data_IF_090873372369
#
_entry.id   IF_090873372369
#
_cell.length_a   1.000
_cell.length_b   1.000
_cell.length_c   1.000
_cell.angle_alpha   90.00
_cell.angle_beta   90.00
_cell.angle_gamma   90.00
#
_symmetry.space_group_name_H-M   'P 1'
#
loop_
_entity.id
_entity.type
_entity.pdbx_description
1 polymer ?
#
# COMPACT_ATOMS: atom_id res chain seq x y z
N UNK A 1 21.99 -4.45 -11.03
CA UNK A 1 22.35 -3.78 -9.72
C UNK A 1 20.81 -3.61 -9.10
N UNK A 2 20.72 -4.00 -7.84
CA UNK A 2 19.53 -4.27 -7.54
C UNK A 2 19.51 -3.84 -5.95
N UNK A 3 18.75 -2.58 -5.53
CA UNK A 3 18.45 -2.35 -3.85
C UNK A 3 16.99 -2.68 -3.36
N UNK A 4 16.91 -3.79 -2.80
CA UNK A 4 15.49 -4.53 -2.42
C UNK A 4 15.29 -4.04 -0.82
N UNK A 5 13.78 -3.21 -0.67
CA UNK A 5 13.37 -2.25 0.09
C UNK A 5 12.46 -2.62 0.35
N UNK A 6 12.57 -2.96 2.01
CA UNK A 6 11.50 -3.15 3.16
C UNK A 6 11.07 -2.76 4.18
N UNK A 7 10.27 -1.68 4.63
CA UNK A 7 9.69 -1.31 5.72
C UNK A 7 8.67 -2.13 6.42
N UNK A 8 9.60 -2.07 7.68
CA UNK A 8 9.02 -3.19 8.64
C UNK A 8 8.72 -2.73 10.06
N UNK A 9 7.52 -2.91 10.74
CA UNK A 9 7.20 -2.32 11.99
C UNK A 9 5.90 -3.36 12.50
N UNK A 10 6.33 -4.03 13.62
CA UNK A 10 5.55 -5.35 13.86
C UNK A 10 5.27 -6.45 13.43
N UNK A 11 5.96 -6.65 12.28
CA UNK A 11 6.25 -7.89 11.53
C UNK A 11 7.22 -9.00 11.43
N UNK A 12 7.18 -10.02 11.14
CA UNK A 12 8.57 -11.06 10.93
C UNK A 12 8.79 -11.43 9.55
N UNK A 13 9.54 -10.79 8.77
CA UNK A 13 10.00 -10.36 7.67
C UNK A 13 10.99 -11.70 7.21
N UNK A 14 12.16 -11.85 8.23
CA UNK A 14 13.10 -12.98 7.74
C UNK A 14 12.69 -14.13 6.86
N UNK A 15 11.88 -14.50 6.61
CA UNK A 15 11.01 -15.54 5.61
C UNK A 15 11.28 -14.91 4.30
N UNK A 16 10.37 -13.85 4.29
CA UNK A 16 10.64 -12.88 3.14
C UNK A 16 12.19 -12.52 2.15
N UNK A 17 12.35 -11.96 3.64
CA UNK A 17 14.05 -12.14 2.88
C UNK A 17 15.34 -13.12 2.84
N UNK A 18 14.63 -14.02 3.32
CA UNK A 18 15.81 -15.33 2.72
C UNK A 18 14.82 -16.00 1.31
N UNK A 19 13.87 -15.79 1.19
CA UNK A 19 13.26 -16.03 -0.71
C UNK A 19 13.53 -14.98 -0.92
N UNK A 20 13.97 -13.55 -0.95
CA UNK A 20 14.19 -13.16 -1.82
C UNK A 20 15.96 -12.83 -2.11
N UNK A 21 16.97 -13.23 -0.84
CA UNK A 21 18.00 -13.96 -1.02
C UNK A 21 18.55 -15.14 -1.56
N UNK A 22 18.15 -15.94 -1.40
CA UNK A 22 17.88 -17.06 -2.48
C UNK A 22 17.69 -17.06 -3.91
N UNK A 23 16.70 -16.47 -4.15
CA UNK A 23 16.50 -15.64 -5.83
C UNK A 23 17.79 -15.00 -6.30
N UNK A 24 18.50 -13.58 -5.71
CA UNK A 24 19.07 -13.02 -6.31
C UNK A 24 20.51 -13.37 -6.08
N UNK A 25 20.81 -14.67 -5.11
CA UNK A 25 22.34 -15.61 -5.18
C UNK A 25 21.59 -16.41 -6.91
N UNK A 26 20.84 -17.00 -6.84
CA UNK A 26 20.49 -17.49 -8.20
C UNK A 26 20.78 -17.14 -9.05
N UNK A 27 20.48 -16.05 -9.36
CA UNK A 27 20.82 -15.02 -10.62
C UNK A 27 21.97 -15.06 -10.51
N UNK A 28 23.32 -14.90 -9.72
CA UNK A 28 24.68 -13.81 -9.94
C UNK A 28 24.66 -12.44 -9.77
N UNK A 29 23.89 -11.56 -9.84
CA UNK A 29 23.62 -10.47 -9.78
C UNK A 29 24.32 -9.73 -8.70
N UNK A 30 24.71 -8.18 -8.82
CA UNK A 30 25.21 -7.87 -7.55
C UNK A 30 23.77 -6.93 -6.90
N UNK A 31 23.61 -7.30 -5.57
CA UNK A 31 22.32 -6.54 -4.93
C UNK A 31 22.36 -6.61 -3.75
N UNK A 32 21.90 -5.99 -2.77
CA UNK A 32 21.56 -5.90 -1.62
C UNK A 32 19.85 -5.76 -0.82
N UNK A 33 19.84 -6.35 0.04
CA UNK A 33 18.52 -6.00 0.65
C UNK A 33 18.55 -5.22 2.21
N UNK A 34 17.71 -4.22 1.95
CA UNK A 34 17.82 -3.59 3.38
C UNK A 34 16.45 -3.40 3.74
N UNK A 35 16.34 -3.75 4.94
CA UNK A 35 15.18 -3.75 5.90
C UNK A 35 14.95 -2.46 6.90
N UNK A 36 14.33 -1.93 7.09
CA UNK A 36 14.16 -0.39 8.41
C UNK A 36 13.23 -1.30 9.07
N UNK A 37 13.70 -1.36 9.97
CA UNK A 37 12.71 -1.71 10.91
C UNK A 37 11.86 0.06 11.56
N UNK A 38 10.90 0.29 11.82
CA UNK A 38 9.94 1.20 12.25
C UNK A 38 9.60 1.41 13.47
N UNK A 39 10.44 0.98 14.58
CA UNK A 39 10.84 1.31 15.99
C UNK A 39 9.46 -0.10 16.41
N UNK A 40 9.69 -1.01 16.04
CA UNK A 40 8.83 -2.20 16.56
C UNK A 40 9.19 -2.51 18.14
N UNK A 41 7.95 -3.28 18.43
CA UNK A 41 8.73 -4.07 19.77
C UNK A 41 9.58 -5.02 19.71
N UNK A 42 10.74 -5.18 20.65
CA UNK A 42 11.75 -6.17 20.69
C UNK A 42 11.71 -7.21 20.41
N UNK A 43 10.25 -8.03 20.87
CA UNK A 43 9.69 -9.38 19.94
C UNK A 43 10.10 -9.69 18.56
N UNK A 44 9.54 -8.34 18.09
CA UNK A 44 10.09 -8.61 16.24
C UNK A 44 11.22 -8.73 16.23
N UNK A 45 11.92 -7.07 16.85
CA UNK A 45 13.91 -7.25 16.47
C UNK A 45 14.64 -8.40 16.81
N UNK A 46 14.26 -9.08 17.46
CA UNK A 46 15.04 -10.06 17.92
C UNK A 46 14.90 -11.13 16.80
N UNK A 47 13.88 -11.52 16.51
CA UNK A 47 13.38 -12.15 15.48
C UNK A 47 14.04 -12.09 14.00
N UNK A 48 13.77 -10.57 14.02
CA UNK A 48 14.73 -10.49 12.77
C UNK A 48 15.85 -9.71 12.01
N UNK A 49 16.61 -9.99 13.61
CA UNK A 49 18.15 -9.86 13.69
C UNK A 49 18.67 -10.74 12.77
N UNK A 50 18.16 -11.83 12.82
CA UNK A 50 18.90 -13.16 11.76
C UNK A 50 18.72 -12.78 10.51
N UNK A 51 18.45 -11.41 9.87
CA UNK A 51 18.48 -11.25 8.31
C UNK A 51 19.89 -10.65 8.23
N UNK A 52 20.49 -10.33 9.45
CA UNK A 52 21.80 -9.85 9.83
C UNK A 52 23.53 -11.04 9.31
N UNK A 53 22.62 -12.27 9.44
CA UNK A 53 23.53 -13.42 9.14
C UNK A 53 23.10 -13.79 7.91
N UNK A 54 22.31 -13.28 6.97
CA UNK A 54 22.80 -13.45 5.32
C UNK A 54 23.58 -12.44 4.84
N UNK A 55 24.63 -12.64 3.35
CA UNK A 55 24.87 -12.16 2.67
C UNK A 55 23.82 -10.82 1.74
N UNK A 56 24.80 -9.76 1.73
CA UNK A 56 24.06 -8.81 1.11
C UNK A 56 22.77 -8.00 1.80
N UNK A 57 22.35 -9.03 2.92
CA UNK A 57 21.22 -8.46 3.69
C UNK A 57 21.61 -7.41 4.90
N UNK A 58 20.84 -6.34 5.31
CA UNK A 58 20.96 -5.32 6.39
C UNK A 58 19.60 -5.20 7.05
N UNK A 59 19.62 -5.91 8.27
CA UNK A 59 18.14 -5.23 9.42
C UNK A 59 18.56 -3.61 10.03
N UNK A 60 18.23 -2.69 9.60
CA UNK A 60 18.43 -1.40 10.27
C UNK A 60 16.82 -0.84 11.23
N UNK A 61 17.58 -1.02 12.75
CA UNK A 61 16.51 -0.64 13.51
C UNK A 61 16.47 1.04 13.89
N UNK A 62 14.89 1.36 13.69
CA UNK A 62 14.99 2.69 14.62
C UNK A 62 14.69 2.39 15.75
N UNK A 63 14.94 3.86 16.58
CA UNK A 63 13.73 3.68 18.17
C UNK A 63 12.81 4.05 17.87
N UNK A 64 12.43 4.88 16.99
CA UNK A 64 11.04 5.10 17.10
C UNK A 64 10.23 5.19 15.91
N UNK A 65 9.06 5.19 15.95
CA UNK A 65 8.34 4.97 14.81
C UNK A 65 8.15 6.19 14.02
N UNK A 66 8.77 6.36 12.55
CA UNK A 66 8.95 7.35 11.73
C UNK A 66 7.90 7.85 10.51
N UNK A 67 7.31 6.90 10.35
CA UNK A 67 6.01 6.46 9.72
C UNK A 67 6.17 6.02 8.24
N UNK A 68 5.69 5.71 6.93
CA UNK A 68 5.77 5.35 6.37
C UNK A 68 6.34 5.85 5.30
N UNK A 69 5.77 7.34 5.20
CA UNK A 69 6.72 7.96 4.03
C UNK A 69 8.11 8.11 4.22
N UNK A 70 8.38 8.15 5.37
CA UNK A 70 9.36 8.63 6.01
C UNK A 70 10.65 7.45 5.76
N UNK A 71 9.90 6.43 6.33
CA UNK A 71 10.97 5.18 6.59
C UNK A 71 11.05 4.27 4.92
N UNK A 72 10.40 4.63 4.02
CA UNK A 72 10.30 4.48 2.59
C UNK A 72 11.58 5.48 2.12
N UNK A 73 11.20 6.49 1.96
CA UNK A 73 12.31 7.59 1.76
C UNK A 73 13.61 7.51 2.57
N UNK A 74 13.79 6.66 3.55
CA UNK A 74 15.12 6.84 4.49
C UNK A 74 15.67 5.40 3.55
N UNK A 75 15.26 4.53 3.18
CA UNK A 75 15.49 3.34 2.17
C UNK A 75 16.05 3.82 0.99
N UNK A 76 15.13 4.30 0.51
CA UNK A 76 15.55 4.81 -0.56
C UNK A 76 16.66 5.78 -1.36
N UNK A 77 16.91 6.36 0.08
CA UNK A 77 18.48 7.39 0.01
C UNK A 77 19.36 6.41 0.97
N UNK A 78 19.32 5.36 1.77
CA UNK A 78 20.46 4.82 2.15
C UNK A 78 20.83 3.66 1.29
N UNK A 79 19.90 3.23 0.21
CA UNK A 79 20.40 2.28 -1.29
C UNK A 79 21.41 2.90 -1.58
N UNK A 80 21.98 1.77 -2.33
CA UNK A 80 23.54 2.05 -2.93
C UNK A 80 23.47 1.75 -4.27
N UNK A 81 22.40 0.89 -4.84
CA UNK A 81 22.18 0.70 -6.44
C UNK A 81 20.85 1.39 -7.08
N UNK A 82 21.24 1.60 -8.56
CA UNK A 82 20.48 2.52 -9.10
C UNK A 82 19.07 1.75 -9.48
N UNK A 83 18.87 0.70 -9.60
CA UNK A 83 17.39 0.02 -9.05
C UNK A 83 16.99 -0.12 -7.87
N UNK A 84 16.10 0.38 -7.40
CA UNK A 84 15.16 0.53 -6.18
C UNK A 84 14.07 -0.60 -6.40
N UNK A 85 13.94 -1.83 -5.62
CA UNK A 85 12.41 -2.85 -5.50
C UNK A 85 11.77 -2.40 -4.00
N UNK A 86 11.08 -1.70 -4.08
CA UNK A 86 10.36 -1.52 -2.58
C UNK A 86 9.25 -2.35 -2.47
N UNK A 87 9.16 -3.17 -1.64
CA UNK A 87 7.67 -3.76 -0.99
C UNK A 87 7.68 -4.14 0.46
N UNK A 88 5.91 -4.33 0.32
CA UNK A 88 5.63 -4.32 2.12
C UNK A 88 5.93 -5.93 2.45
N UNK A 89 6.48 -5.30 4.29
CA UNK A 89 7.24 -6.73 5.08
C UNK A 89 6.09 -7.88 4.91
N UNK A 90 5.02 -7.58 4.40
CA UNK A 90 3.74 -8.77 5.07
C UNK A 90 3.22 -9.60 3.18
N UNK A 91 4.29 -9.44 2.71
CA UNK A 91 4.23 -9.62 1.46
C UNK A 91 4.75 -11.31 1.48
N UNK A 92 4.44 -12.08 -0.01
CA UNK A 92 5.02 -13.91 0.29
C UNK A 92 5.33 -13.50 -1.42
N UNK A 93 6.21 -14.33 -1.35
CA UNK A 93 6.31 -14.57 -3.22
C UNK A 93 6.42 -15.29 -3.59
N UNK A 94 5.44 -15.48 -4.29
CA UNK A 94 4.78 -16.68 -4.89
C UNK A 94 5.79 -17.21 -6.58
N UNK A 95 5.99 -16.05 -6.84
CA UNK A 95 7.15 -16.76 -8.22
C UNK A 95 8.38 -16.88 -8.05
N UNK A 96 8.90 -17.91 -8.68
CA UNK A 96 10.66 -17.98 -8.42
C UNK A 96 11.42 -17.61 -8.99
N UNK A 97 10.88 -17.01 -10.15
CA UNK A 97 11.25 -15.85 -11.38
C UNK A 97 11.28 -14.35 -10.91
N UNK A 98 10.78 -14.08 -9.43
CA UNK A 98 10.21 -12.84 -9.18
C UNK A 98 11.20 -12.04 -9.61
N UNK A 99 12.68 -11.93 -8.99
CA UNK A 99 13.63 -11.02 -9.29
C UNK A 99 14.03 -10.95 -10.64
N UNK A 100 13.77 -12.24 -11.10
CA UNK A 100 14.46 -12.27 -12.71
C UNK A 100 13.58 -11.51 -13.72
N UNK A 101 12.29 -11.58 -13.72
CA UNK A 101 11.34 -10.63 -14.20
C UNK A 101 11.32 -9.19 -13.62
N UNK A 102 11.80 -8.44 -12.94
CA UNK A 102 11.94 -7.33 -12.16
C UNK A 102 13.48 -7.17 -13.42
N UNK A 103 13.93 -7.51 -13.62
CA UNK A 103 15.90 -7.40 -14.06
C UNK A 103 15.55 -7.06 -15.72
N UNK A 104 14.61 -8.33 -16.11
CA UNK A 104 14.32 -8.24 -17.34
C UNK A 104 13.30 -7.08 -17.80
N UNK A 105 12.84 -6.64 -17.02
CA UNK A 105 11.54 -5.42 -17.27
C UNK A 105 12.46 -3.80 -17.09
N UNK A 106 13.56 -3.65 -16.12
CA UNK A 106 14.42 -2.96 -15.68
C UNK A 106 14.56 -1.31 -16.62
N UNK A 107 14.65 -2.09 -17.99
CA UNK A 107 15.16 -1.31 -18.87
C UNK A 107 13.87 -0.67 -19.84
N UNK A 108 13.00 -1.06 -19.51
CA UNK A 108 11.25 -1.03 -20.70
C UNK A 108 10.98 0.50 -20.11
N UNK A 109 11.27 1.12 -18.44
CA UNK A 109 10.75 2.75 -18.05
C UNK A 109 11.47 2.61 -16.82
N UNK A 110 11.38 4.04 -16.17
CA UNK A 110 11.60 3.98 -14.84
C UNK A 110 11.41 3.61 -13.82
N UNK A 111 9.46 3.16 -13.90
CA UNK A 111 8.87 2.67 -12.68
C UNK A 111 8.08 1.35 -13.61
N UNK A 112 8.13 0.48 -12.38
CA UNK A 112 8.02 -0.95 -13.06
C UNK A 112 6.90 -1.29 -12.18
N UNK A 113 5.52 -2.17 -12.21
CA UNK A 113 4.81 -2.31 -10.62
C UNK A 113 4.53 -3.69 -11.40
N UNK A 114 4.17 -5.08 -10.47
CA UNK A 114 4.70 -6.29 -10.36
C UNK A 114 2.89 -6.41 -10.04
N UNK A 115 2.32 -6.06 -9.44
CA UNK A 115 1.11 -6.19 -8.88
C UNK A 115 0.74 -7.13 -7.65
N UNK A 116 -0.23 -7.21 -7.21
CA UNK A 116 -0.38 -7.63 -5.88
C UNK A 116 -1.67 -8.85 -6.39
N UNK A 117 -1.83 -9.57 -5.23
CA UNK A 117 -2.47 -10.56 -5.05
C UNK A 117 -3.13 -11.30 -3.76
N UNK A 118 -4.03 -11.66 -3.27
CA UNK A 118 -4.18 -12.01 -2.08
C UNK A 118 -4.97 -13.06 -2.00
N UNK A 119 -5.22 -14.10 -0.86
CA UNK A 119 -5.41 -15.25 -0.65
C UNK A 119 -6.82 -15.91 -1.54
N UNK A 120 -6.07 -17.45 -2.27
CA UNK A 120 -7.60 -17.83 -3.12
C UNK A 120 -8.83 -18.34 -2.17
N UNK A 121 -8.51 -18.28 -0.89
CA UNK A 121 -9.68 -18.91 0.00
C UNK A 121 -9.35 -17.78 1.28
N UNK A 122 -10.70 -17.45 1.68
CA UNK A 122 -10.94 -16.69 2.91
C UNK A 122 -9.90 -17.86 3.94
N UNK A 123 -9.12 -16.77 4.73
CA UNK A 123 -8.16 -17.43 5.72
C UNK A 123 -8.83 -17.30 7.38
N UNK A 124 -10.33 -15.97 7.22
CA UNK A 124 -10.43 -16.36 8.84
C UNK A 124 -11.73 -15.54 8.79
N UNK A 125 -13.06 -15.93 9.40
CA UNK A 125 -14.53 -15.13 8.99
C UNK A 125 -14.16 -13.66 9.66
N UNK A 126 -12.94 -13.39 10.64
CA UNK A 126 -12.87 -11.95 11.10
C UNK A 126 -12.40 -11.05 9.89
N UNK A 127 -11.88 -11.74 9.01
CA UNK A 127 -11.33 -10.79 7.80
C UNK A 127 -11.96 -10.80 6.62
N UNK A 128 -13.26 -11.29 6.24
CA UNK A 128 -14.48 -11.13 5.92
C UNK A 128 -14.43 -10.20 4.37
N UNK A 129 -14.53 -9.00 5.48
CA UNK A 129 -14.73 -7.55 5.08
C UNK A 129 -13.40 -7.18 4.11
N UNK A 130 -12.68 -7.19 4.49
CA UNK A 130 -10.86 -7.14 4.05
C UNK A 130 -10.82 -7.98 2.81
N UNK A 131 -10.69 -9.05 2.85
CA UNK A 131 -10.82 -10.35 1.92
C UNK A 131 -11.87 -10.22 0.71
N UNK A 132 -12.94 -9.79 1.29
CA UNK A 132 -14.23 -9.84 -0.37
C UNK A 132 -13.70 -8.26 -1.18
N UNK A 133 -13.47 -7.35 0.07
CA UNK A 133 -12.73 -6.20 -0.74
C UNK A 133 -11.98 -6.00 -1.64
N UNK A 134 -10.75 -6.51 -0.95
CA UNK A 134 -9.39 -6.71 -2.07
C UNK A 134 -9.87 -7.57 -3.30
N UNK A 135 -10.32 -8.60 -2.97
CA UNK A 135 -10.76 -9.88 -4.27
C UNK A 135 -11.38 -9.01 -5.17
N UNK A 136 -12.09 -8.00 -4.25
CA UNK A 136 -12.71 -7.30 -5.69
C UNK A 136 -12.36 -6.47 -6.67
N UNK A 137 -11.22 -5.49 -5.90
CA UNK A 137 -10.26 -5.09 -6.26
C UNK A 137 -9.07 -5.55 -7.13
N UNK A 138 -8.90 -7.02 -6.81
CA UNK A 138 -7.70 -7.42 -7.73
C UNK A 138 -8.30 -7.96 -8.96
N UNK A 139 -9.89 -8.46 -8.99
CA UNK A 139 -10.29 -8.90 -10.43
C UNK A 139 -10.81 -7.92 -11.00
N UNK A 140 -10.68 -6.49 -10.78
CA UNK A 140 -10.60 -5.06 -11.43
C UNK A 140 -9.62 -4.89 -11.65
N UNK A 141 -8.45 -4.90 -11.35
CA UNK A 141 -6.97 -4.83 -11.75
C UNK A 141 -6.41 -5.48 -12.42
N UNK A 142 -6.42 -6.59 -12.70
CA UNK A 142 -5.71 -7.71 -13.96
C UNK A 142 -4.36 -6.92 -14.39
N UNK A 143 -3.57 -7.66 -14.51
CA UNK A 143 -2.26 -7.19 -15.05
C UNK A 143 -2.39 -6.47 -16.91
N UNK A 144 -3.84 -6.93 -17.49
CA UNK A 144 -4.42 -6.10 -18.78
C UNK A 144 -4.88 -5.03 -18.64
N UNK A 145 -5.62 -5.05 -17.65
CA UNK A 145 -6.46 -3.84 -17.14
C UNK A 145 -5.40 -2.44 -16.74
N UNK A 146 -4.55 -2.75 -15.90
CA UNK A 146 -3.43 -1.98 -15.04
C UNK A 146 -2.62 -1.38 -16.60
N UNK A 147 -2.41 -1.99 -17.55
CA UNK A 147 -1.65 -1.36 -18.58
C UNK A 147 -2.50 -0.22 -19.31
N UNK A 148 -3.50 -0.53 -19.14
CA UNK A 148 -4.40 0.78 -20.14
C UNK A 148 -4.66 1.86 -19.07
N UNK A 149 -4.83 1.94 -17.70
CA UNK A 149 -4.87 3.12 -16.71
C UNK A 149 -3.58 2.84 -15.80
N UNK A 150 -2.36 2.92 -15.92
CA UNK A 150 -1.19 2.86 -15.21
C UNK A 150 -1.15 3.42 -14.09
N UNK A 151 -1.81 4.68 -14.12
CA UNK A 151 -1.59 5.78 -12.77
C UNK A 151 -2.62 5.33 -12.05
N UNK A 152 -3.67 4.81 -11.73
CA UNK A 152 -5.23 4.77 -11.31
C UNK A 152 -5.08 3.80 -10.10
N UNK A 153 -4.21 2.53 -10.49
CA UNK A 153 -4.35 1.19 -9.48
C UNK A 153 -2.63 1.08 -9.23
N UNK A 154 -2.11 1.88 -9.16
CA UNK A 154 -0.57 1.71 -8.60
C UNK A 154 -0.54 1.96 -7.22
N UNK A 155 0.09 0.86 -6.61
CA UNK A 155 0.56 0.83 -5.28
C UNK A 155 1.70 0.87 -4.70
N UNK A 156 2.55 1.10 -3.73
CA UNK A 156 3.80 0.79 -3.21
C UNK A 156 3.82 -0.55 -2.75
N UNK A 157 2.72 -1.57 -2.79
CA UNK A 157 2.73 -3.00 -2.34
C UNK A 157 4.04 -3.63 -2.88
N UNK A 158 4.65 -3.52 -4.08
CA UNK A 158 5.29 -4.21 -5.23
C UNK A 158 5.52 -3.65 -6.10
N UNK A 159 6.98 -2.54 -6.26
CA UNK A 159 7.35 -1.90 -7.09
C UNK A 159 8.74 -1.65 -7.35
N UNK A 160 9.45 -1.22 -8.84
CA UNK A 160 10.62 -1.05 -8.91
C UNK A 160 10.76 0.22 -9.40
N UNK A 161 12.36 1.19 -9.31
CA UNK A 161 11.95 2.66 -9.50
C UNK A 161 13.59 2.84 -9.70
N UNK A 162 14.29 3.47 -10.64
CA UNK A 162 15.05 3.92 -10.66
C UNK A 162 15.36 4.73 -9.77
N UNK A 163 16.79 4.47 -8.90
CA UNK A 163 16.85 5.73 -7.83
C UNK A 163 16.64 7.26 -8.33
N UNK A 164 17.33 7.95 -8.81
CA UNK A 164 17.37 8.88 -9.68
C UNK A 164 15.85 9.68 -9.85
N UNK A 165 15.30 9.01 -10.54
CA UNK A 165 14.06 9.18 -10.25
C UNK A 165 13.17 9.38 -9.15
N UNK A 166 13.14 8.30 -8.04
CA UNK A 166 12.72 8.43 -6.82
C UNK A 166 13.45 9.03 -5.83
N UNK A 167 14.39 9.91 -5.93
CA UNK A 167 15.14 10.91 -5.03
C UNK A 167 14.32 12.02 -5.31
N UNK A 168 14.12 12.19 -6.67
CA UNK A 168 13.21 13.33 -7.42
C UNK A 168 11.75 13.27 -7.25
N UNK A 169 11.09 12.47 -6.40
CA UNK A 169 9.94 12.27 -6.49
C UNK A 169 9.70 11.55 -4.76
N UNK A 170 9.95 11.58 -4.10
CA UNK A 170 10.21 10.86 -3.00
C UNK A 170 8.66 10.95 -2.80
N UNK A 171 8.42 10.19 -1.10
CA UNK A 171 7.06 9.98 -0.84
C UNK A 171 6.55 11.34 -0.25
N UNK A 172 5.66 12.07 0.32
CA UNK A 172 5.46 13.07 0.85
C UNK A 172 5.57 13.03 2.45
N UNK A 173 6.64 13.22 3.46
CA UNK A 173 7.29 12.78 4.82
C UNK A 173 6.21 14.02 5.26
N UNK A 174 5.13 15.08 4.84
CA UNK A 174 3.65 15.34 5.60
C UNK A 174 2.77 14.89 5.85
N UNK A 175 2.79 13.33 5.47
CA UNK A 175 1.80 12.21 5.74
C UNK A 175 1.88 11.54 6.92
N UNK A 176 1.80 11.98 8.11
CA UNK A 176 1.83 11.73 9.42
C UNK A 176 0.97 10.32 9.72
N UNK A 177 -0.04 10.63 9.10
CA UNK A 177 -1.15 9.41 9.21
C UNK A 177 -1.38 8.59 8.76
N UNK A 178 -2.23 7.11 8.32
CA UNK A 178 -2.80 6.00 7.79
C UNK A 178 -3.40 6.70 6.34
N UNK A 179 -2.64 6.55 5.11
CA UNK A 179 -3.44 6.38 4.03
C UNK A 179 -3.10 7.18 2.88
N UNK A 180 -3.14 7.19 1.54
CA UNK A 180 -2.84 8.20 0.58
C UNK A 180 -1.51 8.35 0.54
N UNK A 181 -0.61 7.71 0.77
CA UNK A 181 0.71 8.12 0.39
C UNK A 181 1.32 7.97 -1.00
N UNK A 182 0.52 6.38 -1.03
CA UNK A 182 1.02 5.60 -2.68
C UNK A 182 -0.05 6.28 -3.43
N UNK A 183 -0.88 7.09 -3.16
CA UNK A 183 -1.81 7.50 -4.27
C UNK A 183 -1.11 9.09 -4.64
N UNK A 184 -0.51 9.53 -3.64
CA UNK A 184 -0.26 10.69 -4.01
C UNK A 184 1.15 10.51 -4.89
N UNK A 185 2.15 9.35 -4.59
CA UNK A 185 3.04 8.74 -4.93
C UNK A 185 3.15 8.72 -6.79
N UNK A 186 2.28 7.98 -6.63
CA UNK A 186 1.62 8.13 -8.43
C UNK A 186 1.01 9.11 -9.02
N UNK A 187 0.45 9.91 -8.29
CA UNK A 187 -0.01 11.14 -8.45
C UNK A 187 1.82 12.14 -9.61
N UNK A 188 2.08 12.21 -8.33
CA UNK A 188 3.47 12.86 -8.47
C UNK A 188 4.43 12.53 -10.10
N UNK A 189 4.64 10.97 -10.22
CA UNK A 189 4.78 10.32 -11.30
C UNK A 189 4.09 10.78 -12.74
N UNK A 190 2.37 10.78 -12.29
CA UNK A 190 1.63 11.42 -13.32
C UNK A 190 1.75 12.97 -13.90
N UNK A 191 1.99 13.44 -12.92
CA UNK A 191 2.21 14.95 -13.16
C UNK A 191 3.39 15.21 -14.51
N UNK A 192 4.38 14.16 -14.05
CA UNK A 192 5.65 14.52 -14.63
C UNK A 192 6.06 13.43 -15.90
N UNK A 193 4.69 12.74 -15.96
CA UNK A 193 4.59 12.05 -17.45
C UNK A 193 5.81 11.00 -17.46
N UNK A 194 5.92 10.57 -16.23
CA UNK A 194 7.11 9.21 -15.79
C UNK A 194 6.09 7.81 -16.45
N UNK A 195 6.45 7.06 -17.13
CA UNK A 195 5.34 5.99 -17.01
C UNK A 195 5.83 4.91 -16.44
N UNK A 196 4.72 4.32 -16.08
CA UNK A 196 4.54 3.10 -14.94
C UNK A 196 4.35 1.94 -15.92
N UNK A 197 5.55 1.29 -15.93
CA UNK A 197 5.39 -0.18 -16.77
C UNK A 197 4.71 -1.40 -15.88
N UNK A 198 3.93 -2.23 -15.99
CA UNK A 198 2.61 -2.88 -15.36
C UNK A 198 3.56 -4.11 -16.12
N UNK A 199 4.18 -5.46 -14.97
CA UNK A 199 4.30 -6.39 -14.98
C UNK A 199 3.12 -7.92 -14.50
N UNK A 200 3.30 -8.48 -15.06
CA UNK A 200 2.65 -9.83 -14.31
C UNK A 200 4.11 -10.77 -13.64
N UNK A 201 3.84 -9.91 -12.51
CA UNK A 201 4.86 -9.98 -11.27
C UNK A 201 4.61 -9.99 -10.25
N UNK A 202 3.13 -10.60 -9.35
CA UNK A 202 2.32 -9.89 -8.34
C UNK A 202 3.31 -10.34 -7.18
N UNK A 203 3.13 -9.92 -5.91
CA UNK A 203 3.04 -10.98 -4.49
C UNK A 203 2.06 -10.82 -4.14
N UNK A 204 1.90 -12.03 -2.92
CA UNK A 204 0.76 -11.90 -2.31
C UNK A 204 1.04 -11.59 -0.80
N UNK A 205 -0.17 -10.61 -0.60
CA UNK A 205 -0.39 -9.92 0.50
C UNK A 205 -0.84 -10.73 1.69
N UNK A 206 0.17 -11.05 2.68
CA UNK A 206 -0.06 -11.51 4.25
C UNK A 206 -1.86 -11.47 4.90
N UNK A 207 -0.89 -9.91 4.78
CA UNK A 207 -1.34 -9.29 6.00
C UNK A 207 -3.20 -8.41 5.73
N UNK A 208 -3.54 -9.66 5.58
CA UNK A 208 -4.85 -9.00 5.60
C UNK A 208 -5.68 -8.28 6.79
N UNK A 209 -5.83 -7.25 7.33
CA UNK A 209 -6.66 -6.69 8.25
C UNK A 209 -8.01 -7.30 8.91
N UNK A 210 -8.42 -7.38 10.12
CA UNK A 210 -9.48 -7.64 10.49
C UNK A 210 -10.57 -6.72 10.21
N UNK A 211 -11.97 -7.33 10.16
CA UNK A 211 -13.42 -6.33 9.84
C UNK A 211 -13.18 -4.92 10.68
N UNK A 212 -12.85 -5.03 12.15
CA UNK A 212 -12.55 -3.70 12.68
C UNK A 212 -11.93 -2.99 12.50
N UNK A 213 -10.70 -3.71 12.47
CA UNK A 213 -9.21 -2.93 12.16
C UNK A 213 -9.22 -2.05 10.47
N UNK A 214 -9.95 -2.53 9.69
CA UNK A 214 -10.17 -2.33 8.24
C UNK A 214 -10.67 -1.35 8.77
N UNK A 215 -12.02 -1.59 9.26
CA UNK A 215 -12.63 0.05 9.66
C UNK A 215 -12.33 1.24 10.34
N UNK A 216 -11.47 0.50 11.12
CA UNK A 216 -10.72 1.70 12.36
C UNK A 216 -9.84 2.37 11.08
N UNK A 217 -8.57 1.54 10.07
CA UNK A 217 -8.23 2.27 9.53
C UNK A 217 -8.71 2.89 8.37
N UNK A 218 -9.66 2.74 7.75
CA UNK A 218 -10.80 3.38 7.01
C UNK A 218 -11.45 4.71 7.38
N UNK A 219 -11.56 5.18 8.31
CA UNK A 219 -12.02 6.20 8.89
C UNK A 219 -10.82 7.14 9.42
N UNK A 220 -9.53 6.50 9.29
CA UNK A 220 -8.31 7.37 9.48
C UNK A 220 -7.94 7.86 8.25
N UNK A 221 -7.87 6.62 6.98
CA UNK A 221 -8.08 7.19 5.59
C UNK A 221 -9.03 8.18 5.10
N UNK A 222 -9.94 8.35 6.01
CA UNK A 222 -10.60 9.17 5.26
C UNK A 222 -10.74 10.48 5.63
N UNK A 223 -10.22 10.43 7.47
CA UNK A 223 -9.22 11.98 8.07
C UNK A 223 -7.85 12.38 7.30
N UNK A 224 -7.16 11.41 6.72
CA UNK A 224 -5.65 11.81 6.06
C UNK A 224 -6.75 12.55 4.62
N UNK A 225 -7.46 12.02 4.11
CA UNK A 225 -8.11 11.97 2.71
C UNK A 225 -8.70 13.78 2.99
N UNK A 226 -9.76 13.84 3.79
CA UNK A 226 -10.07 15.46 4.22
C UNK A 226 -8.89 16.34 4.16
N UNK A 227 -7.79 16.39 4.82
CA UNK A 227 -6.44 17.19 5.09
C UNK A 227 -6.23 17.14 3.66
N UNK A 228 -5.91 16.25 2.72
CA UNK A 228 -5.40 15.94 1.18
C UNK A 228 -6.25 16.53 0.62
N UNK A 229 -7.24 16.79 0.27
CA UNK A 229 -8.61 16.86 -0.60
C UNK A 229 -7.90 17.61 -1.59
N UNK A 230 -7.41 18.90 -1.41
CA UNK A 230 -6.84 19.82 -2.59
C UNK A 230 -5.62 19.25 -3.44
N UNK A 231 -5.17 18.18 -2.86
CA UNK A 231 -3.36 17.52 -3.64
C UNK A 231 -4.38 16.11 -4.12
N UNK A 232 -5.21 15.80 -3.69
CA UNK A 232 -5.92 14.46 -4.42
C UNK A 232 -6.53 15.14 -5.45
N UNK A 233 -7.53 15.72 -5.67
CA UNK A 233 -8.24 15.92 -6.39
C UNK A 233 -9.01 14.85 -7.31
N UNK A 234 -9.21 14.48 -8.34
CA UNK A 234 -10.45 13.29 -8.58
C UNK A 234 -9.59 12.16 -8.16
N UNK A 235 -8.37 11.91 -7.80
CA UNK A 235 -7.39 10.30 -7.70
C UNK A 235 -8.27 9.74 -6.59
N UNK A 236 -9.13 9.90 -5.53
CA UNK A 236 -10.12 9.33 -4.71
C UNK A 236 -11.61 9.40 -5.21
N UNK A 237 -11.69 7.62 -5.49
CA UNK A 237 -13.43 7.54 -5.69
C UNK A 237 -14.63 7.98 -4.71
N UNK A 238 -14.00 8.06 -3.01
CA UNK A 238 -14.97 8.77 -2.35
C UNK A 238 -14.91 10.58 -2.31
N UNK A 239 -14.49 11.08 -2.98
CA UNK A 239 -14.04 12.26 -3.11
C UNK A 239 -15.11 12.79 -4.27
N UNK A 240 -14.83 11.77 -5.47
CA UNK A 240 -15.40 11.97 -6.85
C UNK A 240 -16.92 12.04 -6.27
N UNK A 241 -17.31 10.73 -5.86
CA UNK A 241 -18.60 10.42 -5.49
C UNK A 241 -19.11 11.58 -4.33
N UNK A 242 -18.32 12.50 -3.21
CA UNK A 242 -18.55 13.30 -2.26
C UNK A 242 -18.62 14.75 -3.17
N UNK A 243 -18.02 15.05 -4.50
CA UNK A 243 -18.40 16.17 -5.13
C UNK A 243 -19.46 15.78 -5.70
N UNK A 244 -19.90 14.93 -6.38
CA UNK A 244 -21.46 14.44 -7.14
C UNK A 244 -22.62 14.82 -6.15
N UNK A 245 -22.86 14.24 -5.13
CA UNK A 245 -23.25 14.47 -4.21
C UNK A 245 -23.32 15.55 -3.34
N UNK A 246 -22.37 16.65 -3.25
CA UNK A 246 -22.88 17.97 -3.12
C UNK A 246 -23.23 18.68 -4.12
N UNK A 247 -22.76 18.63 -5.31
CA UNK A 247 -22.87 19.70 -6.35
C UNK A 247 -24.98 19.46 -6.20
N UNK A 248 -25.22 18.15 -5.68
CA UNK A 248 -27.12 17.81 -6.19
C UNK A 248 -27.38 18.52 -4.21
N UNK A 249 -26.94 18.86 -3.47
CA UNK A 249 -27.34 19.26 -2.11
C UNK A 249 -27.64 17.99 -1.41
N UNK A 250 -27.22 16.84 -1.56
CA UNK A 250 -27.30 15.62 -1.06
C UNK A 250 -26.44 15.25 -0.06
N UNK A 251 -25.10 15.72 0.20
CA UNK A 251 -24.63 15.36 1.37
C UNK A 251 -25.11 15.46 3.46
N UNK A 252 -26.24 16.57 3.27
CA UNK A 252 -26.58 17.04 4.43
C UNK A 252 -27.61 15.54 4.90
N UNK A 253 -28.43 15.34 3.52
CA UNK A 253 -29.09 14.11 3.95
C UNK A 253 -28.10 12.78 4.17
N UNK A 254 -27.51 12.37 3.34
CA UNK A 254 -26.13 11.13 3.71
C UNK A 254 -25.56 11.28 5.03
N UNK A 255 -25.22 12.58 5.47
CA UNK A 255 -24.57 12.27 6.95
C UNK A 255 -25.66 11.95 7.86
N UNK A 256 -26.99 12.74 7.23
CA UNK A 256 -27.66 12.35 8.45
C UNK A 256 -28.17 10.66 8.69
N UNK A 257 -28.15 10.45 6.93
CA UNK A 257 -28.89 8.74 7.40
C UNK A 257 -27.80 7.62 8.13
N UNK A 258 -26.64 8.28 7.54
CA UNK A 258 -25.16 7.87 8.19
C UNK A 258 -25.47 8.01 9.77
N UNK A 259 -25.92 8.98 10.66
CA UNK A 259 -25.63 9.17 11.64
C UNK A 259 -26.85 8.07 12.55
N UNK A 260 -27.80 7.88 11.86
CA UNK A 260 -28.91 6.95 12.28
C UNK A 260 -28.09 5.45 12.46
N UNK A 261 -27.89 5.01 10.97
CA UNK A 261 -27.60 3.70 10.72
C UNK A 261 -25.93 3.44 11.30
N UNK A 262 -25.51 4.37 11.40
CA UNK A 262 -23.81 4.12 11.36
C UNK A 262 -23.70 2.80 12.56
N UNK A 263 -24.25 2.73 13.42
CA UNK A 263 -24.17 1.07 14.43
C UNK A 263 -24.59 -0.20 13.68
N UNK A 264 -25.82 0.11 13.34
CA UNK A 264 -26.43 -1.55 12.09
C UNK A 264 -25.37 -1.66 11.30
N UNK A 265 -24.91 -0.63 10.60
CA UNK A 265 -23.96 -0.82 9.24
C UNK A 265 -22.71 -1.36 10.11
N UNK A 266 -22.13 -0.59 10.79
CA UNK A 266 -21.05 -1.09 11.66
C UNK A 266 -21.14 -2.49 12.47
N UNK A 267 -22.17 -3.14 12.71
CA UNK A 267 -22.28 -3.79 13.31
C UNK A 267 -22.22 -5.46 12.12
N UNK A 268 -23.23 -5.10 10.88
CA UNK A 268 -23.11 -5.95 9.55
C UNK A 268 -21.86 -6.14 8.60
N UNK A 269 -20.85 -4.64 8.97
CA UNK A 269 -19.57 -4.69 8.42
C UNK A 269 -18.34 -5.56 9.53
N UNK A 270 -18.82 -5.69 10.36
CA UNK A 270 -17.54 -6.42 11.43
C UNK A 270 -18.20 -7.91 11.98
N UNK A 271 -19.41 -8.22 10.67
CA UNK A 271 -19.72 -9.69 10.83
C UNK A 271 -19.13 -10.25 9.81
N UNK A 272 -19.80 -11.81 9.96
CA UNK A 272 -19.03 -12.83 8.97
C UNK A 272 -19.18 -12.87 7.54
N UNK A 273 -20.68 -12.03 7.46
CA UNK A 273 -21.10 -11.90 5.48
C UNK A 273 -21.29 -10.14 5.33
N UNK A 274 -19.88 -9.48 5.81
CA UNK A 274 -19.98 -8.17 4.88
C UNK A 274 -20.54 -7.42 3.76
N UNK A 275 -21.04 -6.76 3.74
CA UNK A 275 -21.76 -6.25 2.30
C UNK A 275 -21.08 -4.79 1.67
N UNK A 276 -20.19 -5.15 0.66
CA UNK A 276 -19.40 -4.16 0.16
C UNK A 276 -20.23 -2.30 -0.33
N UNK A 277 -21.66 -2.88 -0.46
CA UNK A 277 -22.19 -1.09 -1.01
C UNK A 277 -22.47 -0.81 0.41
N UNK A 278 -22.41 -1.70 1.55
CA UNK A 278 -23.17 -0.82 2.65
C UNK A 278 -21.39 0.17 3.06
N UNK A 279 -20.53 -1.05 2.86
CA UNK A 279 -19.03 -0.34 3.03
C UNK A 279 -18.41 0.96 2.45
N UNK A 280 -19.12 0.83 0.99
CA UNK A 280 -18.82 2.08 0.14
C UNK A 280 -19.82 3.14 0.57
N UNK A 281 -21.01 3.14 1.20
CA UNK A 281 -21.94 4.06 1.93
C UNK A 281 -21.40 4.23 3.84
N UNK A 282 -20.67 3.83 4.02
CA UNK A 282 -19.90 3.93 5.20
C UNK A 282 -19.01 4.73 4.94
N UNK A 283 -18.19 4.33 4.08
CA UNK A 283 -17.22 5.57 3.74
C UNK A 283 -17.55 6.95 3.18
N UNK A 284 -19.04 7.05 1.95
CA UNK A 284 -19.18 8.32 1.89
C UNK A 284 -19.90 9.00 3.01
N UNK A 285 -20.81 7.97 3.95
CA UNK A 285 -21.24 8.76 5.18
C UNK A 285 -20.33 9.25 5.94
N UNK A 286 -19.30 8.76 6.44
CA UNK A 286 -18.23 9.29 7.17
C UNK A 286 -17.55 10.52 6.98
N UNK A 287 -17.25 10.35 5.91
CA UNK A 287 -16.67 11.34 5.04
C UNK A 287 -17.78 12.47 4.66
N UNK A 288 -19.11 12.59 4.33
CA UNK A 288 -19.92 13.68 4.38
C UNK A 288 -20.35 14.14 5.69
N UNK A 289 -20.06 13.60 6.54
CA UNK A 289 -19.97 14.05 8.27
C UNK A 289 -18.68 14.79 8.44
N UNK A 290 -17.49 14.40 8.12
CA UNK A 290 -16.47 14.71 8.90
C UNK A 290 -15.98 16.23 7.32
N UNK A 291 -16.86 16.30 6.40
CA UNK A 291 -17.13 18.20 5.84
C UNK A 291 -17.93 19.21 6.55
N UNK A 292 -19.12 18.31 7.05
CA UNK A 292 -20.07 19.06 7.39
C UNK A 292 -19.10 19.47 8.83
N UNK A 293 -18.39 19.17 10.14
CA UNK A 293 -18.04 19.45 10.91
C UNK A 293 -16.65 20.02 10.67
N UNK A 294 -16.57 20.02 9.74
CA UNK A 294 -14.92 20.48 9.92
C UNK A 294 -15.22 22.23 8.76
N UNK A 295 -16.30 22.12 7.69
CA UNK A 295 -16.19 23.20 6.85
C UNK A 295 -17.19 23.81 7.68
N UNK A 296 -17.55 24.07 8.61
CA UNK A 296 -18.88 25.04 9.69
C UNK A 296 -17.60 26.17 10.27
#
# INVERSE_FOLDING_TARGET
MLSILIPTYNYLCAGLVCDLHQQAERLGIDYEILVADDGSQESFKVKNRVINKLSHCKYIELEENIGRSRIRNLLGRTAQYDYLLFMDCDAEVVNRDFIAKYIAAQNRGKVVYGGLLHPNKLPAPELSLAYKYEKCAEAKNTHEIRKKHPYRVFRTFNFMIEKLTFLQHQFDESITKYGHEDTLFGKALQIDRIPIIHIDNPLLNKGLDTNVKLLEKTEESLKTLYELRDKMGESSAVLRTYQRMNKLGLCGLIAHLFSITRNSIYRQLTGMHPNLLLFAFYKLGYYCQLCQKNDK
#
